data_IF_531484808590
#
_entry.id   IF_531484808590
#
_cell.length_a   1.000
_cell.length_b   1.000
_cell.length_c   1.000
_cell.angle_alpha   90.00
_cell.angle_beta   90.00
_cell.angle_gamma   90.00
#
_symmetry.space_group_name_H-M   'P 1'
#
loop_
_entity.id
_entity.type
_entity.pdbx_description
1 polymer ?
#
# COMPACT_ATOMS: atom_id res chain seq x y z
N UNK A 1 -2.21 -33.79 4.42
CA UNK A 1 -3.49 -33.02 4.20
C UNK A 1 -3.49 -32.28 4.93
N UNK A 2 -3.26 -30.82 4.98
CA UNK A 2 -3.32 -29.97 6.00
C UNK A 2 -4.79 -29.64 5.92
N UNK A 3 -5.55 -29.52 7.35
CA UNK A 3 -6.90 -28.94 7.33
C UNK A 3 -6.48 -27.60 7.16
N UNK A 4 -6.41 -26.69 6.75
CA UNK A 4 -6.77 -24.81 6.78
C UNK A 4 -8.23 -25.01 7.87
N UNK A 5 -7.63 -24.67 9.33
CA UNK A 5 -8.17 -24.35 10.26
C UNK A 5 -8.19 -23.13 10.66
N UNK A 6 -9.78 -22.69 10.72
CA UNK A 6 -10.08 -21.34 10.76
C UNK A 6 -9.42 -20.86 12.29
N UNK A 7 -8.57 -20.16 12.34
CA UNK A 7 -7.77 -19.56 13.38
C UNK A 7 -8.97 -18.23 14.25
N UNK A 8 -9.42 -17.86 13.96
CA UNK A 8 -10.33 -16.46 14.06
C UNK A 8 -10.98 -16.26 13.10
N UNK A 9 -12.68 -15.85 13.35
CA UNK A 9 -13.54 -15.22 12.73
C UNK A 9 -14.03 -13.69 13.24
N UNK A 10 -14.07 -12.79 12.51
CA UNK A 10 -14.35 -11.31 13.08
C UNK A 10 -15.76 -11.11 12.17
N UNK A 11 -16.80 -10.42 12.52
CA UNK A 11 -17.58 -9.86 11.44
C UNK A 11 -17.90 -8.36 12.47
N UNK A 12 -18.42 -7.60 11.11
CA UNK A 12 -18.77 -6.01 11.04
C UNK A 12 -19.71 -5.62 9.89
N UNK A 13 -20.91 -5.69 10.45
CA UNK A 13 -21.65 -5.16 9.42
C UNK A 13 -22.00 -3.53 8.88
N UNK A 14 -21.71 -3.08 8.02
CA UNK A 14 -22.02 -2.17 6.64
C UNK A 14 -22.79 -1.49 6.42
N UNK A 15 -23.20 -0.38 6.56
CA UNK A 15 -24.61 0.21 6.23
C UNK A 15 -24.86 0.42 4.10
N UNK A 16 -23.62 0.59 3.64
CA UNK A 16 -23.25 0.68 2.39
C UNK A 16 -22.63 -0.39 1.73
N UNK A 17 -22.61 -0.93 0.59
CA UNK A 17 -21.87 -2.13 -0.15
C UNK A 17 -20.46 -1.64 0.24
N UNK A 18 -19.81 -2.89 0.32
CA UNK A 18 -18.72 -3.06 0.05
C UNK A 18 -17.81 -3.29 -1.26
N UNK A 19 -17.27 -2.13 -1.42
CA UNK A 19 -16.56 -2.65 -3.19
C UNK A 19 -15.33 -3.53 -2.91
N UNK A 20 -14.49 -3.18 -2.56
CA UNK A 20 -13.25 -3.51 -2.68
C UNK A 20 -12.80 -4.06 -1.29
N UNK A 21 -11.73 -5.25 -0.81
CA UNK A 21 -10.99 -5.07 0.24
C UNK A 21 -9.88 -6.05 -0.57
N UNK A 22 -8.88 -5.12 0.80
CA UNK A 22 -7.40 -5.14 0.54
C UNK A 22 -6.54 -5.65 1.65
N UNK A 23 -6.15 -6.66 1.93
CA UNK A 23 -4.82 -7.27 2.89
C UNK A 23 -3.76 -5.97 2.20
N UNK A 24 -2.92 -5.67 3.37
CA UNK A 24 -1.33 -5.10 2.97
C UNK A 24 -0.77 -5.15 4.44
N UNK A 25 0.43 -4.18 4.08
CA UNK A 25 1.54 -4.49 5.30
C UNK A 25 1.98 -3.12 5.70
N UNK A 26 2.05 -2.55 6.48
CA UNK A 26 3.00 -1.04 6.47
C UNK A 26 4.31 -1.01 5.25
N UNK A 27 5.00 -1.95 5.14
CA UNK A 27 6.26 -2.09 4.75
C UNK A 27 5.53 -2.48 3.07
N UNK A 28 6.18 -2.43 1.84
CA UNK A 28 6.59 -2.64 0.43
C UNK A 28 6.96 -4.03 0.26
N UNK A 29 6.05 -4.77 -0.92
CA UNK A 29 6.27 -6.10 -0.73
C UNK A 29 8.09 -6.08 -1.11
N UNK A 30 8.31 -5.18 -1.36
CA UNK A 30 10.04 -5.10 -1.88
C UNK A 30 10.97 -5.44 -0.90
N UNK A 31 10.45 -4.24 0.12
CA UNK A 31 11.13 -4.33 1.54
C UNK A 31 11.19 -6.17 2.04
N UNK A 32 9.91 -6.41 2.14
CA UNK A 32 9.60 -7.77 2.70
C UNK A 32 10.80 -8.76 2.09
N UNK A 33 10.35 -8.78 0.49
CA UNK A 33 11.60 -9.65 -0.27
C UNK A 33 13.26 -9.32 0.25
N UNK A 34 13.28 -8.26 0.43
CA UNK A 34 14.74 -7.73 0.55
C UNK A 34 15.09 -8.56 1.99
N UNK A 35 14.17 -7.98 3.25
CA UNK A 35 14.28 -8.68 4.23
C UNK A 35 14.22 -10.36 4.39
N UNK A 36 13.84 -10.83 3.85
CA UNK A 36 13.31 -12.26 3.77
C UNK A 36 14.71 -12.98 2.81
N UNK A 37 15.29 -12.40 1.74
CA UNK A 37 16.39 -12.56 1.25
C UNK A 37 18.26 -12.58 1.72
N UNK A 38 17.91 -11.32 3.12
CA UNK A 38 18.81 -11.09 3.92
C UNK A 38 18.70 -12.19 4.95
N UNK A 39 17.05 -12.67 5.59
CA UNK A 39 16.85 -13.53 6.32
C UNK A 39 17.63 -15.06 6.06
N UNK A 40 17.47 -15.50 4.82
CA UNK A 40 18.30 -16.47 4.67
C UNK A 40 19.81 -16.52 4.32
N UNK A 41 20.35 -15.38 3.76
CA UNK A 41 21.38 -15.08 3.95
C UNK A 41 21.96 -15.07 5.74
N UNK A 42 21.64 -14.29 6.59
CA UNK A 42 21.88 -14.92 8.34
C UNK A 42 21.44 -16.31 8.68
N UNK A 43 20.22 -16.80 8.05
CA UNK A 43 20.20 -18.02 8.77
C UNK A 43 20.87 -19.14 7.81
N UNK A 44 21.72 -18.93 7.09
CA UNK A 44 22.75 -19.56 6.64
C UNK A 44 24.09 -19.39 7.57
N UNK A 45 24.19 -18.21 8.23
CA UNK A 45 25.63 -17.48 9.52
C UNK A 45 24.94 -18.29 10.74
N UNK A 46 23.73 -19.34 11.00
CA UNK A 46 22.84 -19.36 12.53
C UNK A 46 23.28 -17.90 13.36
N UNK A 47 22.88 -16.75 12.79
CA UNK A 47 22.08 -15.67 13.65
C UNK A 47 20.82 -15.92 14.39
N UNK A 48 20.43 -15.27 15.19
CA UNK A 48 18.80 -15.88 15.71
C UNK A 48 17.72 -15.06 14.68
N UNK A 49 16.81 -15.43 14.61
CA UNK A 49 15.82 -15.04 13.62
C UNK A 49 15.25 -13.98 14.68
N UNK A 50 14.95 -13.02 13.32
CA UNK A 50 14.56 -11.12 14.11
C UNK A 50 12.88 -11.48 13.72
N UNK A 51 12.31 -11.88 14.28
CA UNK A 51 10.95 -11.50 14.03
C UNK A 51 10.44 -10.23 13.58
N UNK A 52 10.22 -10.10 12.81
CA UNK A 52 9.61 -8.91 11.58
C UNK A 52 8.13 -9.13 12.04
N UNK A 53 7.61 -8.01 12.93
CA UNK A 53 6.66 -7.90 13.00
C UNK A 53 5.57 -7.68 11.83
N UNK A 54 4.58 -9.13 10.99
CA UNK A 54 4.55 -8.65 9.91
C UNK A 54 2.55 -8.38 10.17
N UNK A 55 2.92 -7.06 10.72
CA UNK A 55 1.34 -6.43 10.76
C UNK A 55 0.57 -6.54 9.77
N UNK A 56 -0.44 -7.29 9.94
CA UNK A 56 -1.34 -7.05 8.39
C UNK A 56 -2.48 -6.41 8.82
N UNK A 57 -2.70 -5.63 7.49
CA UNK A 57 -3.75 -4.39 7.72
C UNK A 57 -4.54 -4.62 6.57
N UNK A 58 -6.18 -4.15 6.80
CA UNK A 58 -7.36 -4.79 5.97
C UNK A 58 -7.91 -3.21 5.45
N UNK A 59 -7.67 -3.08 4.60
CA UNK A 59 -8.34 -1.51 3.70
C UNK A 59 -9.88 -2.24 3.31
N UNK A 60 -10.81 -1.63 3.35
CA UNK A 60 -12.44 -2.12 3.03
C UNK A 60 -12.34 -0.57 2.77
N UNK A 61 -13.30 -0.48 1.72
CA UNK A 61 -13.62 0.31 0.70
C UNK A 61 -15.27 0.33 0.54
N UNK A 62 -15.66 1.31 0.92
CA UNK A 62 -17.10 1.29 0.86
C UNK A 62 -17.62 2.75 0.00
N UNK A 63 -18.75 1.83 -0.79
CA UNK A 63 -19.22 3.20 -1.57
C UNK A 63 -20.28 4.36 -1.18
N UNK A 64 -21.01 4.17 -0.21
CA UNK A 64 -21.40 5.25 0.83
C UNK A 64 -20.93 5.92 2.18
N UNK A 65 -20.36 4.90 2.40
CA UNK A 65 -19.68 5.37 3.85
C UNK A 65 -17.87 5.68 3.33
N UNK A 66 -17.83 6.41 4.40
CA UNK A 66 -16.16 6.36 4.24
C UNK A 66 -15.59 5.31 4.10
N UNK A 67 -14.30 5.12 3.67
CA UNK A 67 -13.07 4.21 3.25
C UNK A 67 -12.92 4.23 4.77
N UNK A 68 -12.34 2.49 5.36
CA UNK A 68 -11.69 2.51 6.79
C UNK A 68 -10.70 1.47 6.29
N UNK A 69 -9.90 1.46 7.29
CA UNK A 69 -8.45 0.89 7.33
C UNK A 69 -8.56 0.13 9.00
N UNK A 70 -8.45 -0.92 8.64
CA UNK A 70 -8.29 -1.78 9.87
C UNK A 70 -6.68 -2.20 10.29
N UNK A 71 -6.16 -1.76 11.28
CA UNK A 71 -4.71 -2.13 11.57
C UNK A 71 -4.78 -2.98 12.45
N UNK A 72 -3.78 -3.98 11.60
CA UNK A 72 -3.12 -5.24 12.31
C UNK A 72 -4.46 -6.37 12.97
N UNK A 73 -5.27 -7.18 11.99
CA UNK A 73 -6.04 -7.52 12.13
C UNK A 73 -5.57 -9.39 12.59
N UNK A 74 -4.46 -9.43 12.49
CA UNK A 74 -4.03 -10.90 12.95
C UNK A 74 -4.02 -10.75 14.75
N UNK A 75 -3.98 -9.37 15.23
CA UNK A 75 -3.58 -9.43 16.73
C UNK A 75 -5.11 -8.65 17.13
N UNK A 76 -4.98 -8.23 16.83
CA UNK A 76 -6.60 -7.19 17.28
C UNK A 76 -8.07 -7.05 16.32
N UNK A 77 -8.06 -8.02 15.15
CA UNK A 77 -8.89 -8.53 14.32
C UNK A 77 -9.37 -7.10 13.95
N UNK A 78 -11.01 -6.95 14.25
CA UNK A 78 -11.46 -5.62 13.84
C UNK A 78 -12.23 -4.52 14.60
N UNK A 79 -10.77 -4.58 15.47
CA UNK A 79 -11.45 -3.22 16.32
C UNK A 79 -10.63 -2.41 16.49
N UNK A 80 -9.05 -1.86 15.71
CA UNK A 80 -8.32 -1.09 15.15
C UNK A 80 -8.95 -0.24 14.16
N UNK A 81 -10.00 0.45 14.11
CA UNK A 81 -11.06 1.09 13.00
C UNK A 81 -9.68 2.83 12.81
N UNK A 82 -9.86 2.70 11.56
CA UNK A 82 -9.03 4.06 11.05
C UNK A 82 -9.54 4.70 9.99
N UNK A 83 -10.56 5.68 10.01
CA UNK A 83 -11.02 6.50 8.96
C UNK A 83 -10.08 7.15 8.20
N UNK A 84 -10.57 7.50 6.89
CA UNK A 84 -9.99 7.94 5.37
C UNK A 84 -10.55 9.36 5.33
N UNK A 85 -10.02 10.48 6.15
CA UNK A 85 -10.59 11.71 6.20
C UNK A 85 -10.97 12.26 5.41
N UNK A 86 -10.94 12.25 3.97
CA UNK A 86 -11.21 12.82 2.87
C UNK A 86 -12.16 11.61 1.99
N UNK A 87 -12.69 10.63 1.98
CA UNK A 87 -13.51 9.38 1.65
C UNK A 87 -15.00 10.03 1.50
N UNK A 88 -15.05 10.65 2.64
CA UNK A 88 -16.67 11.04 2.90
C UNK A 88 -16.60 12.52 2.04
N UNK A 89 -15.92 12.93 1.16
CA UNK A 89 -16.43 13.83 0.27
C UNK A 89 -16.89 13.69 -1.21
N UNK A 90 -16.30 12.35 -1.08
CA UNK A 90 -16.45 11.55 -2.76
C UNK A 90 -17.63 11.16 -2.84
N UNK A 91 -18.39 11.24 -3.84
CA UNK A 91 -19.77 10.83 -4.37
C UNK A 91 -19.81 9.09 -4.37
N UNK A 92 -18.98 8.57 -4.66
CA UNK A 92 -18.35 6.86 -4.64
C UNK A 92 -17.23 6.49 -4.63
N UNK A 93 -16.33 5.60 -3.98
CA UNK A 93 -15.01 5.10 -4.56
C UNK A 93 -15.40 3.68 -4.89
N UNK A 94 -14.78 3.84 -5.86
CA UNK A 94 -15.40 3.17 -7.25
C UNK A 94 -13.58 1.43 -6.94
N UNK A 95 -12.43 2.01 -6.68
CA UNK A 95 -11.52 1.19 -6.48
C UNK A 95 -10.17 1.60 -5.51
N UNK A 96 -9.54 0.74 -5.36
CA UNK A 96 -8.70 1.01 -4.28
C UNK A 96 -7.57 0.23 -5.05
N UNK A 97 -6.05 0.79 -4.31
CA UNK A 97 -4.57 0.45 -4.71
C UNK A 97 -3.53 0.87 -3.30
N UNK A 98 -3.17 -0.22 -3.17
CA UNK A 98 -2.17 -0.24 -2.05
C UNK A 98 -0.74 -0.25 -2.52
N UNK A 99 -0.40 0.49 -2.50
CA UNK A 99 1.37 0.21 -3.17
C UNK A 99 1.96 1.51 -2.45
N UNK A 100 3.50 1.27 -2.36
CA UNK A 100 5.05 1.71 -2.25
C UNK A 100 4.73 3.49 -3.33
N UNK A 101 4.09 4.25 -3.59
CA UNK A 101 3.61 5.35 -4.32
C UNK A 101 5.21 6.41 -4.44
N UNK A 102 5.37 6.69 -3.45
CA UNK A 102 6.77 8.13 -3.25
C UNK A 102 7.74 7.14 -2.62
N UNK A 103 8.05 5.65 -3.20
CA UNK A 103 8.86 4.97 -3.13
C UNK A 103 10.03 5.40 -1.61
N UNK A 104 9.41 5.61 -0.28
CA UNK A 104 9.99 5.57 0.54
C UNK A 104 9.95 4.15 1.25
N UNK A 105 9.11 3.46 0.92
CA UNK A 105 8.96 1.54 1.62
C UNK A 105 7.94 1.37 2.44
N UNK A 106 7.29 2.42 3.01
CA UNK A 106 5.82 2.36 3.28
C UNK A 106 5.04 2.29 2.14
N UNK A 107 3.78 1.86 2.38
CA UNK A 107 2.70 1.45 1.48
C UNK A 107 1.45 2.87 1.76
N UNK A 108 1.54 3.31 0.56
CA UNK A 108 0.09 4.51 0.57
C UNK A 108 -1.05 3.74 -0.01
N UNK A 109 -1.55 4.38 0.11
CA UNK A 109 -3.35 3.85 -0.33
C UNK A 109 -3.98 4.89 -0.93
N UNK A 110 -4.09 4.28 -2.11
CA UNK A 110 -5.02 5.34 -3.36
C UNK A 110 -6.30 4.92 -3.75
N UNK A 111 -7.33 6.06 -3.25
CA UNK A 111 -8.90 5.33 -3.97
C UNK A 111 -8.88 6.34 -5.16
N UNK A 112 -9.44 5.70 -5.57
CA UNK A 112 -10.07 5.99 -7.20
C UNK A 112 -11.57 6.19 -6.77
N UNK A 113 -12.36 7.62 -7.26
CA UNK A 113 -13.71 7.80 -7.38
C UNK A 113 -14.43 7.91 -8.49
N UNK A 114 -15.87 7.45 -8.52
CA UNK A 114 -16.50 7.37 -9.69
C UNK A 114 -16.77 9.49 -10.09
N UNK A 115 -16.40 9.88 -8.94
CA UNK A 115 -16.36 11.55 -8.50
C UNK A 115 -15.09 11.73 -9.96
N UNK A 116 -14.74 11.47 -10.10
CA UNK A 116 -13.31 11.92 -11.06
C UNK A 116 -12.11 12.27 -10.46
N UNK A 117 -11.83 11.35 -9.35
CA UNK A 117 -10.85 12.00 -8.07
C UNK A 117 -10.18 10.45 -7.74
N UNK A 118 -8.73 10.55 -7.46
CA UNK A 118 -7.80 10.15 -6.98
C UNK A 118 -6.90 10.73 -5.84
N UNK A 119 -7.05 10.02 -5.19
CA UNK A 119 -6.98 10.29 -3.64
C UNK A 119 -5.56 9.18 -3.21
N UNK A 120 -4.55 10.28 -2.85
CA UNK A 120 -3.34 9.09 -1.95
C UNK A 120 -3.48 9.68 -0.47
N UNK A 121 -3.46 8.85 0.50
CA UNK A 121 -3.26 8.68 1.40
C UNK A 121 -2.33 8.22 1.87
N UNK A 122 -1.19 8.80 3.17
CA UNK A 122 0.05 7.81 3.76
C UNK A 122 -0.62 8.01 5.28
N UNK A 123 0.47 6.64 6.09
CA UNK A 123 -0.36 7.07 7.30
C UNK A 123 0.81 7.47 7.92
N UNK A 124 0.21 8.26 8.76
CA UNK A 124 1.18 9.47 10.02
C UNK A 124 1.28 8.21 11.44
N UNK A 125 2.39 7.80 11.68
CA UNK A 125 2.81 6.92 13.05
C UNK A 125 2.60 8.11 14.21
N UNK A 126 2.84 8.94 14.32
CA UNK A 126 3.22 9.87 15.06
C UNK A 126 1.15 10.25 15.56
N UNK A 127 0.17 10.55 14.89
CA UNK A 127 -0.77 11.03 15.04
C UNK A 127 -2.10 9.96 14.93
N UNK A 128 -1.30 8.38 14.88
CA UNK A 128 -1.92 7.05 14.25
C UNK A 128 -3.16 7.00 13.34
N UNK A 129 -3.43 7.92 12.30
CA UNK A 129 -4.23 8.22 11.48
C UNK A 129 -3.63 8.71 9.75
N UNK A 130 -4.50 8.20 8.80
CA UNK A 130 -4.18 8.05 7.47
C UNK A 130 -4.34 9.99 7.14
N UNK A 131 -3.32 10.85 6.81
CA UNK A 131 -3.34 12.08 6.25
C UNK A 131 -3.09 11.84 4.23
N UNK A 132 -3.89 13.20 4.01
CA UNK A 132 -3.94 13.15 2.45
C UNK A 132 -2.65 13.56 1.88
N UNK A 133 -2.05 12.66 1.10
CA UNK A 133 -0.54 12.78 0.63
C UNK A 133 -0.73 14.06 -0.58
N UNK A 134 -1.62 13.38 -1.40
CA UNK A 134 -1.91 14.75 -2.82
C UNK A 134 -3.63 13.87 -3.52
N UNK A 135 -4.32 14.92 -3.99
CA UNK A 135 -5.22 14.18 -4.95
C UNK A 135 -4.94 14.69 -6.09
N UNK A 136 -5.73 14.59 -7.23
CA UNK A 136 -5.42 14.45 -8.97
C UNK A 136 -7.09 14.33 -9.53
N UNK A 137 -7.18 15.53 -10.01
CA UNK A 137 -8.90 15.34 -10.81
C UNK A 137 -8.38 15.30 -12.22
N UNK A 138 -9.63 14.37 -12.55
CA UNK A 138 -9.57 13.73 -13.83
C UNK A 138 -10.66 14.50 -14.99
N UNK A 139 -10.83 14.20 -16.14
CA UNK A 139 -12.19 14.51 -16.80
C UNK A 139 -12.90 13.76 -16.61
N UNK A 140 -12.89 12.45 -16.33
CA UNK A 140 -13.76 11.29 -16.43
C UNK A 140 -14.17 10.43 -15.40
N UNK A 141 -14.69 9.62 -14.93
CA UNK A 141 -14.63 8.23 -13.66
C UNK A 141 -13.80 7.66 -13.99
N UNK A 142 -12.94 7.45 -12.84
CA UNK A 142 -12.44 6.38 -12.42
C UNK A 142 -12.90 4.87 -12.17
N UNK A 143 -12.47 3.98 -13.14
CA UNK A 143 -12.94 2.43 -13.01
C UNK A 143 -11.78 1.51 -12.47
N UNK A 144 -10.74 2.18 -12.33
CA UNK A 144 -9.65 1.05 -12.20
C UNK A 144 -8.20 1.52 -11.93
N UNK A 145 -7.46 1.39 -10.81
CA UNK A 145 -5.85 1.84 -10.19
C UNK A 145 -5.23 0.71 -9.85
N UNK A 146 -4.16 1.02 -10.98
CA UNK A 146 -3.15 -0.23 -10.83
C UNK A 146 -1.57 0.24 -10.25
N UNK A 147 -0.73 -0.07 -10.01
CA UNK A 147 0.77 -0.01 -9.37
C UNK A 147 1.43 -0.62 -10.04
N UNK A 148 2.03 -0.97 -11.15
CA UNK A 148 2.71 -2.24 -11.69
C UNK A 148 3.82 -1.41 -12.91
N UNK A 149 5.05 -2.56 -12.84
CA UNK A 149 6.27 -1.99 -13.74
C UNK A 149 5.73 -2.08 -14.95
N UNK A 150 4.73 -1.20 -16.08
CA UNK A 150 4.84 -1.13 -17.48
C UNK A 150 5.92 -0.84 -18.25
N UNK A 151 7.10 -0.32 -18.11
CA UNK A 151 8.10 -0.20 -18.99
C UNK A 151 9.06 -1.30 -18.98
N UNK A 152 9.22 -2.21 -17.51
CA UNK A 152 10.35 -2.97 -17.83
C UNK A 152 11.25 -2.74 -17.20
N UNK A 153 11.35 -1.65 -16.76
CA UNK A 153 12.76 -0.71 -15.76
C UNK A 153 12.90 -0.85 -14.36
N UNK A 154 11.90 -1.98 -14.49
CA UNK A 154 12.07 -1.68 -12.34
C UNK A 154 11.55 -0.94 -11.31
N UNK A 155 10.87 0.01 -11.95
CA UNK A 155 9.66 1.23 -11.53
C UNK A 155 8.58 1.52 -12.09
N UNK A 156 7.72 1.15 -11.14
CA UNK A 156 6.12 1.10 -11.03
C UNK A 156 5.81 2.09 -11.56
N UNK A 157 4.73 2.16 -12.98
CA UNK A 157 3.56 3.62 -12.73
C UNK A 157 2.72 3.02 -12.32
N UNK A 158 2.04 4.76 -12.00
CA UNK A 158 0.75 4.95 -11.31
C UNK A 158 -0.31 4.59 -12.55
N UNK A 159 -0.81 3.64 -12.85
CA UNK A 159 -1.86 3.39 -14.09
C UNK A 159 -3.52 3.50 -13.36
N UNK A 160 -4.22 4.68 -13.84
CA UNK A 160 -5.23 5.00 -13.90
C UNK A 160 -6.42 5.10 -15.07
N UNK A 161 -6.89 3.94 -14.93
CA UNK A 161 -8.28 3.70 -15.99
C UNK A 161 -9.27 4.55 -15.49
N UNK A 162 -10.02 5.12 -16.69
CA UNK A 162 -11.10 5.86 -16.77
C UNK A 162 -11.78 5.20 -17.71
N UNK A 163 -13.19 5.77 -17.84
CA UNK A 163 -14.63 5.44 -18.78
C UNK A 163 -14.19 5.77 -19.90
N UNK A 164 -12.85 7.07 -20.29
CA UNK A 164 -12.72 6.75 -21.74
C UNK A 164 -11.38 6.74 -22.09
N UNK A 165 -10.23 6.17 -21.62
CA UNK A 165 -9.27 5.95 -21.83
C UNK A 165 -8.61 5.32 -20.16
N UNK A 166 -6.75 5.47 -20.53
CA UNK A 166 -6.19 4.99 -20.01
C UNK A 166 -4.97 6.06 -19.63
N UNK A 167 -4.50 6.67 -18.45
CA UNK A 167 -3.78 7.37 -17.77
C UNK A 167 -2.32 6.69 -17.36
N UNK A 168 -1.05 6.92 -17.85
CA UNK A 168 0.03 6.28 -16.77
C UNK A 168 0.64 7.56 -16.95
N UNK A 169 1.17 7.09 -14.89
CA UNK A 169 1.84 8.38 -14.08
C UNK A 169 2.56 8.33 -14.35
N UNK A 170 3.91 8.49 -14.56
CA UNK A 170 4.96 8.76 -13.89
C UNK A 170 6.09 9.03 -13.09
N UNK A 171 6.52 8.63 -12.07
CA UNK A 171 7.53 9.62 -11.03
C UNK A 171 8.10 10.52 -12.33
N UNK A 172 8.68 11.49 -11.15
CA UNK A 172 9.34 12.57 -11.56
C UNK A 172 11.09 12.03 -11.56
N UNK A 173 11.39 12.23 -12.74
CA UNK A 173 12.60 10.94 -13.17
C UNK A 173 14.02 11.79 -12.17
N UNK A 174 14.02 12.90 -12.36
CA UNK A 174 15.07 13.35 -11.54
C UNK A 174 15.28 13.46 -9.81
N UNK A 175 14.05 13.08 -9.26
CA UNK A 175 13.89 12.71 -7.95
C UNK A 175 13.94 10.72 -7.97
N UNK A 176 13.79 10.07 -8.69
CA UNK A 176 13.78 8.88 -9.12
C UNK A 176 15.23 8.49 -9.37
N UNK A 177 16.05 8.94 -10.24
CA UNK A 177 18.10 9.03 -10.23
C UNK A 177 18.56 9.41 -8.66
N UNK A 178 18.24 10.25 -8.13
CA UNK A 178 18.54 11.13 -7.15
C UNK A 178 18.46 9.60 -5.67
N UNK A 179 17.04 9.40 -5.90
CA UNK A 179 16.71 8.29 -4.61
C UNK A 179 17.61 6.66 -5.26
N UNK A 180 17.67 6.49 -6.61
CA UNK A 180 18.28 5.49 -6.72
C UNK A 180 19.90 5.40 -6.84
N UNK A 181 20.21 6.29 -6.85
CA UNK A 181 21.74 6.98 -6.59
C UNK A 181 22.54 6.60 -5.05
N UNK A 182 21.28 7.36 -4.37
CA UNK A 182 21.40 7.30 -2.22
C UNK A 182 20.83 5.77 -2.08
N UNK A 183 20.31 4.83 -2.75
CA UNK A 183 20.24 3.53 -2.22
C UNK A 183 21.35 2.48 -2.22
N UNK A 184 21.89 3.03 -3.83
CA UNK A 184 22.81 2.15 -3.98
C UNK A 184 24.33 2.38 -3.33
N UNK A 185 24.35 3.38 -3.10
CA UNK A 185 25.97 4.13 -1.73
C UNK A 185 25.36 3.35 -0.45
N UNK A 186 24.22 3.37 -0.24
CA UNK A 186 23.83 2.18 0.94
C UNK A 186 24.12 1.11 0.44
N UNK A 187 23.99 0.69 -0.28
CA UNK A 187 24.32 -1.20 -0.27
C UNK A 187 25.58 -1.31 -0.51
N UNK A 188 26.05 -0.56 -1.22
CA UNK A 188 27.60 -0.11 -1.49
C UNK A 188 28.56 0.00 -0.09
N UNK A 189 27.83 0.94 0.54
CA UNK A 189 28.91 0.91 2.14
C UNK A 189 28.35 -0.36 3.06
N UNK A 190 26.82 -0.71 2.92
CA UNK A 190 26.58 -2.49 4.15
C UNK A 190 27.39 -3.34 3.52
N UNK A 191 27.83 -3.53 2.18
CA UNK A 191 28.81 -4.62 1.45
C UNK A 191 29.98 -4.22 2.04
N UNK A 192 30.66 -3.25 2.18
CA UNK A 192 31.76 -2.63 1.90
C UNK A 192 32.57 -3.07 4.12
N UNK A 193 31.18 -3.03 4.60
CA UNK A 193 31.78 -3.53 6.37
C UNK A 193 31.36 -4.84 6.37
N UNK A 194 31.18 -5.95 5.43
CA UNK A 194 31.31 -7.57 5.11
C UNK A 194 32.28 -7.86 5.14
N UNK A 195 33.21 -7.38 4.67
CA UNK A 195 35.02 -7.59 4.93
C UNK A 195 35.52 -7.50 5.82
#
# INVERSE_FOLDING_TARGET
TDKHVVTGLWRYDYDGPVLSCRLFTDQSASVLRDNEFKRKLRAAMDAPDVVVDTSVHLLVTNSIESSVVYRDVLANGLNKRLVLPASKRCDATVTSCVADIDMDATNEIAIGTYGHELIVYKYNTESDSYELLWERLFAHPLQSIAYIDLTGDGLKELIVLTVKGLHVMQHHLENTVQLCHKRVKRLLQSLAISE
#
